data_IF_323100317436
#
_entry.id   IF_323100317436
#
_cell.length_a   1.000
_cell.length_b   1.000
_cell.length_c   1.000
_cell.angle_alpha   90.00
_cell.angle_beta   90.00
_cell.angle_gamma   90.00
#
_symmetry.space_group_name_H-M   'P 1'
#
loop_
_entity.id
_entity.type
_entity.pdbx_description
1 polymer ?
#
# COMPACT_ATOMS: atom_id res chain seq x y z
N UNK A 1 -86.70 -15.92 2.88
CA UNK A 1 -85.63 -15.45 2.73
C UNK A 1 -85.03 -15.36 1.83
N UNK A 2 -84.88 -14.11 0.98
CA UNK A 2 -83.91 -13.15 1.27
C UNK A 2 -82.36 -13.02 0.34
N UNK A 3 -83.47 -12.58 -0.76
CA UNK A 3 -82.81 -10.97 -1.37
C UNK A 3 -81.29 -11.21 -1.86
N UNK A 4 -81.20 -10.89 -2.87
CA UNK A 4 -79.82 -9.96 -4.09
C UNK A 4 -80.06 -8.81 -3.68
N UNK A 5 -79.10 -7.78 -3.80
CA UNK A 5 -77.93 -7.91 -4.59
C UNK A 5 -76.34 -6.91 -4.25
N UNK A 6 -75.84 -6.98 -5.61
CA UNK A 6 -74.70 -5.56 -5.18
C UNK A 6 -73.30 -5.80 -4.94
N UNK A 7 -72.63 -5.55 -5.70
CA UNK A 7 -71.97 -4.53 -6.93
C UNK A 7 -70.97 -4.35 -6.23
N UNK A 8 -69.71 -4.14 -6.18
CA UNK A 8 -68.62 -3.08 -5.74
C UNK A 8 -67.14 -3.59 -6.80
N UNK A 9 -67.62 -3.11 -8.18
CA UNK A 9 -66.48 -2.40 -8.81
C UNK A 9 -65.62 -1.18 -7.91
N UNK A 10 -64.56 -1.32 -7.51
CA UNK A 10 -63.30 -0.99 -7.07
C UNK A 10 -61.72 -0.83 -7.76
N UNK A 11 -61.93 -0.29 -8.60
CA UNK A 11 -60.62 0.55 -9.34
C UNK A 11 -59.66 0.98 -7.88
N UNK A 12 -58.38 0.78 -7.63
CA UNK A 12 -57.80 1.33 -6.47
C UNK A 12 -57.32 2.74 -7.25
N UNK A 13 -58.27 4.05 -7.11
CA UNK A 13 -57.24 5.47 -7.41
C UNK A 13 -56.45 5.59 -6.89
N UNK A 14 -55.16 5.72 -7.34
CA UNK A 14 -53.75 5.60 -7.21
C UNK A 14 -54.16 7.54 -6.63
N UNK A 15 -53.55 8.41 -5.64
CA UNK A 15 -53.43 9.77 -5.61
C UNK A 15 -52.40 10.27 -6.54
N UNK A 16 -52.75 11.41 -7.18
CA UNK A 16 -52.10 11.94 -7.90
C UNK A 16 -50.93 13.48 -6.59
N UNK A 17 -49.57 12.69 -6.40
CA UNK A 17 -48.64 13.35 -5.66
C UNK A 17 -47.85 13.66 -6.81
N UNK A 18 -48.42 15.11 -6.66
CA UNK A 18 -47.60 15.98 -7.06
C UNK A 18 -45.24 16.12 -6.70
N UNK A 19 -44.78 15.54 -8.42
CA UNK A 19 -44.04 15.63 -9.38
C UNK A 19 -43.39 16.93 -8.64
N UNK A 20 -42.97 17.25 -7.89
CA UNK A 20 -41.66 18.52 -7.49
C UNK A 20 -40.65 18.11 -7.97
N UNK A 21 -39.82 18.06 -9.07
CA UNK A 21 -38.78 17.70 -9.71
C UNK A 21 -37.68 17.84 -8.26
N UNK A 22 -36.63 17.19 -8.91
CA UNK A 22 -35.28 17.79 -7.70
C UNK A 22 -34.29 18.74 -9.04
N UNK A 23 -34.65 19.54 -8.58
CA UNK A 23 -33.59 20.87 -8.60
C UNK A 23 -31.55 20.28 -8.89
N UNK A 24 -30.91 20.59 -10.21
CA UNK A 24 -29.66 19.67 -10.26
C UNK A 24 -29.21 20.50 -9.12
N UNK A 25 -27.70 20.53 -8.65
CA UNK A 25 -27.36 21.54 -8.17
C UNK A 25 -25.82 21.26 -9.10
N UNK A 26 -25.58 22.88 -8.90
CA UNK A 26 -24.75 23.29 -9.74
C UNK A 26 -23.29 23.59 -9.79
N UNK A 27 -22.74 23.43 -11.18
CA UNK A 27 -21.42 22.81 -11.11
C UNK A 27 -20.68 24.29 -10.63
N UNK A 28 -19.26 24.46 -9.77
CA UNK A 28 -18.23 25.11 -10.12
C UNK A 28 -17.29 25.20 -11.13
N UNK A 29 -17.00 25.96 -11.82
CA UNK A 29 -16.16 26.27 -13.14
C UNK A 29 -14.53 26.14 -11.89
N UNK A 30 -14.11 25.61 -12.64
CA UNK A 30 -12.27 25.57 -12.75
C UNK A 30 -12.22 26.33 -13.93
N UNK A 31 -11.05 27.21 -14.00
CA UNK A 31 -10.26 27.77 -14.90
C UNK A 31 -9.46 27.21 -16.01
N UNK A 32 -9.72 27.69 -17.06
CA UNK A 32 -8.50 27.08 -18.13
C UNK A 32 -7.24 26.93 -18.23
N UNK A 33 -6.90 25.90 -18.52
CA UNK A 33 -5.04 25.85 -18.59
C UNK A 33 -4.74 25.07 -20.54
N UNK A 34 -4.30 25.80 -21.46
CA UNK A 34 -4.54 25.58 -22.39
C UNK A 34 -3.94 24.43 -23.25
N UNK A 35 -4.83 23.39 -23.73
CA UNK A 35 -4.53 21.94 -24.78
C UNK A 35 -2.83 22.88 -25.69
N UNK A 36 -2.69 21.60 -26.12
CA UNK A 36 -1.45 21.49 -27.33
C UNK A 36 -0.41 20.81 -26.61
N UNK A 37 -0.09 19.51 -27.67
CA UNK A 37 1.51 18.78 -28.26
C UNK A 37 1.18 17.07 -27.80
N UNK A 38 0.81 16.38 -29.13
CA UNK A 38 1.52 15.37 -29.44
C UNK A 38 1.99 14.29 -28.60
N UNK A 39 0.72 13.03 -28.82
CA UNK A 39 1.96 11.75 -28.60
C UNK A 39 2.97 11.42 -29.60
N UNK A 40 4.42 10.91 -29.60
CA UNK A 40 4.59 10.19 -30.14
C UNK A 40 5.22 9.37 -29.10
N UNK A 41 5.28 7.89 -29.41
CA UNK A 41 6.07 6.41 -29.38
C UNK A 41 6.99 6.41 -29.36
N UNK A 42 7.87 5.50 -28.84
CA UNK A 42 9.17 4.54 -29.00
C UNK A 42 10.52 5.08 -28.13
N UNK A 43 11.27 3.98 -27.92
CA UNK A 43 12.30 3.80 -27.53
C UNK A 43 13.20 3.58 -26.22
N UNK A 44 12.93 2.43 -25.66
CA UNK A 44 14.07 1.97 -25.08
C UNK A 44 15.59 2.12 -25.55
N UNK A 45 16.11 2.79 -24.57
CA UNK A 45 18.05 3.42 -24.61
C UNK A 45 18.07 3.53 -23.29
N UNK A 46 18.81 2.31 -22.55
CA UNK A 46 18.83 2.63 -21.25
C UNK A 46 20.79 3.60 -21.40
N UNK A 47 20.45 4.50 -21.07
CA UNK A 47 21.59 5.52 -20.74
C UNK A 47 21.90 6.13 -19.32
N UNK A 48 23.17 5.35 -18.62
CA UNK A 48 23.44 5.89 -17.24
C UNK A 48 24.14 7.46 -17.81
N UNK A 49 23.55 8.92 -16.78
CA UNK A 49 24.26 9.49 -16.89
C UNK A 49 25.62 9.09 -16.17
N UNK A 50 26.60 10.04 -16.63
CA UNK A 50 28.05 10.42 -16.11
C UNK A 50 27.84 11.45 -15.12
N UNK A 51 28.21 11.85 -14.22
CA UNK A 51 28.58 12.57 -13.33
C UNK A 51 30.22 13.25 -14.14
N UNK A 52 30.10 14.71 -14.08
CA UNK A 52 31.88 15.33 -14.30
C UNK A 52 32.31 15.56 -13.01
N UNK A 53 33.25 14.16 -12.46
CA UNK A 53 33.95 14.52 -11.41
C UNK A 53 35.15 15.13 -12.10
N UNK A 54 35.54 16.34 -11.18
CA UNK A 54 37.01 17.37 -11.52
C UNK A 54 37.92 16.40 -11.87
N UNK A 55 38.63 17.60 -13.39
CA UNK A 55 39.43 17.12 -13.92
C UNK A 55 40.22 18.56 -14.10
N UNK A 56 41.45 18.46 -12.89
CA UNK A 56 42.37 18.97 -12.96
C UNK A 56 43.24 19.63 -14.46
N UNK A 57 42.72 21.04 -14.51
CA UNK A 57 43.82 21.72 -15.60
C UNK A 57 45.07 22.60 -15.05
N UNK A 58 46.16 22.05 -14.54
CA UNK A 58 47.09 21.84 -14.36
C UNK A 58 48.23 22.12 -15.36
N UNK A 59 48.98 22.89 -15.53
CA UNK A 59 49.88 23.68 -16.75
C UNK A 59 49.60 24.17 -18.14
N UNK A 60 49.42 25.51 -17.69
CA UNK A 60 50.05 26.15 -19.28
C UNK A 60 51.01 26.88 -18.89
N UNK A 61 52.57 26.47 -19.28
CA UNK A 61 53.50 26.86 -18.78
C UNK A 61 54.08 28.39 -19.53
N UNK A 62 54.35 28.86 -18.66
CA UNK A 62 55.49 30.12 -18.90
C UNK A 62 55.61 30.38 -20.19
N UNK A 63 55.51 31.68 -20.51
CA UNK A 63 55.53 32.59 -21.47
C UNK A 63 56.37 33.89 -20.86
N UNK A 64 57.78 34.44 -20.94
CA UNK A 64 58.57 35.08 -20.25
C UNK A 64 58.11 36.38 -20.71
N UNK A 65 58.42 37.50 -20.09
CA UNK A 65 58.88 38.84 -20.13
C UNK A 65 58.63 39.41 -21.79
N UNK A 66 57.24 40.37 -21.40
CA UNK A 66 57.37 41.74 -21.72
C UNK A 66 57.06 42.27 -20.57
N UNK A 67 58.09 43.09 -19.94
CA UNK A 67 58.96 44.28 -20.72
C UNK A 67 57.57 45.74 -20.67
N UNK A 68 58.14 45.67 -19.09
CA UNK A 68 58.27 47.55 -19.03
C UNK A 68 56.88 48.35 -19.86
N UNK A 69 55.92 48.35 -19.42
CA UNK A 69 54.72 49.65 -19.74
C UNK A 69 54.19 50.25 -18.64
N UNK A 70 55.23 50.62 -18.01
CA UNK A 70 54.67 52.07 -17.25
C UNK A 70 54.13 53.08 -18.21
N UNK A 71 53.29 54.04 -17.53
CA UNK A 71 52.73 55.20 -18.51
C UNK A 71 52.42 55.40 -19.51
N UNK A 72 51.64 54.78 -19.92
CA UNK A 72 50.35 55.47 -20.82
C UNK A 72 48.90 55.82 -20.34
N UNK A 73 49.34 56.96 -19.10
CA UNK A 73 47.60 57.55 -19.15
C UNK A 73 47.20 57.98 -19.99
N UNK A 74 46.43 57.43 -21.04
CA UNK A 74 44.98 57.92 -21.82
C UNK A 74 43.76 57.66 -21.90
N UNK A 75 42.75 58.53 -22.44
CA UNK A 75 41.41 58.08 -22.53
C UNK A 75 40.95 56.80 -22.47
N UNK A 76 41.74 55.79 -22.85
CA UNK A 76 41.58 54.19 -23.00
C UNK A 76 40.96 53.06 -21.44
N UNK A 77 41.81 53.99 -20.25
CA UNK A 77 41.86 53.79 -19.50
C UNK A 77 40.18 53.59 -18.53
N UNK A 78 39.52 54.26 -18.53
CA UNK A 78 38.06 53.95 -18.60
C UNK A 78 37.12 53.53 -18.88
N UNK A 79 37.80 53.46 -20.59
CA UNK A 79 37.07 52.48 -20.71
C UNK A 79 36.85 50.87 -20.55
N UNK A 80 38.51 50.50 -20.40
CA UNK A 80 38.41 48.89 -20.03
C UNK A 80 38.29 49.12 -18.62
N UNK A 81 38.29 49.89 -17.51
CA UNK A 81 37.46 50.11 -15.95
C UNK A 81 36.32 49.88 -16.01
N UNK A 82 35.07 50.40 -17.00
CA UNK A 82 33.97 50.70 -17.28
C UNK A 82 33.60 48.89 -18.07
N UNK A 83 34.71 48.71 -18.85
CA UNK A 83 33.91 47.10 -19.56
C UNK A 83 34.28 45.88 -18.35
N UNK A 84 34.84 45.90 -17.51
CA UNK A 84 35.51 45.15 -16.36
C UNK A 84 34.56 45.28 -15.24
N UNK A 85 33.96 46.46 -15.30
CA UNK A 85 32.38 46.25 -14.18
C UNK A 85 31.58 46.09 -14.64
N UNK A 86 30.86 46.03 -16.09
CA UNK A 86 29.89 45.45 -16.61
C UNK A 86 30.16 44.08 -16.40
N UNK A 87 31.27 43.34 -16.58
CA UNK A 87 31.81 41.61 -16.59
C UNK A 87 31.21 41.21 -15.85
N UNK A 88 31.68 41.76 -14.60
CA UNK A 88 31.98 41.28 -13.16
C UNK A 88 29.97 41.59 -12.58
N UNK A 89 29.57 42.86 -13.19
CA UNK A 89 28.02 42.87 -13.08
C UNK A 89 26.96 41.39 -13.59
N UNK A 90 28.08 41.19 -15.13
CA UNK A 90 27.23 40.01 -15.39
C UNK A 90 27.21 38.88 -15.39
N UNK A 91 28.59 38.41 -14.55
CA UNK A 91 29.03 37.38 -14.08
C UNK A 91 28.20 37.03 -12.68
N UNK A 92 28.36 38.02 -11.63
CA UNK A 92 27.01 38.43 -10.54
C UNK A 92 25.75 37.35 -10.62
N UNK A 93 25.26 38.44 -11.90
CA UNK A 93 24.01 38.20 -12.46
C UNK A 93 23.65 36.50 -12.95
N UNK A 94 24.63 36.31 -13.78
CA UNK A 94 24.70 34.93 -14.36
C UNK A 94 24.98 33.70 -13.13
N UNK A 95 25.59 33.85 -12.17
CA UNK A 95 25.88 33.11 -10.93
C UNK A 95 24.40 33.45 -10.13
N UNK A 96 24.18 34.04 -9.70
CA UNK A 96 22.74 34.22 -9.13
C UNK A 96 21.63 33.51 -9.89
N UNK A 97 21.17 33.76 -11.00
CA UNK A 97 20.41 33.30 -11.65
C UNK A 97 20.67 31.48 -12.09
N UNK A 98 22.48 31.24 -11.79
CA UNK A 98 22.19 29.73 -11.98
C UNK A 98 22.16 29.12 -10.81
N UNK A 99 22.84 29.53 -9.22
CA UNK A 99 22.17 29.24 -7.97
C UNK A 99 20.54 29.13 -7.88
N UNK A 100 19.85 30.06 -8.24
CA UNK A 100 18.45 30.12 -8.76
C UNK A 100 17.67 28.88 -8.90
N UNK A 101 18.42 28.85 -10.55
CA UNK A 101 17.98 27.40 -11.44
C UNK A 101 18.67 25.90 -10.50
N UNK A 102 19.87 26.07 -9.72
CA UNK A 102 20.20 25.16 -9.22
C UNK A 102 19.31 24.77 -8.27
N UNK A 103 18.90 25.79 -7.12
CA UNK A 103 17.60 25.18 -6.06
C UNK A 103 16.59 24.65 -6.67
N UNK A 104 16.09 25.79 -7.51
CA UNK A 104 14.40 25.32 -8.37
C UNK A 104 14.87 23.52 -8.97
N UNK A 105 16.00 23.37 -9.91
CA UNK A 105 16.55 21.84 -9.94
C UNK A 105 16.18 21.12 -8.60
N UNK A 106 17.05 21.40 -7.61
CA UNK A 106 16.55 20.72 -6.07
C UNK A 106 14.96 20.37 -5.77
N UNK A 107 14.45 21.34 -5.47
CA UNK A 107 13.11 21.81 -4.85
C UNK A 107 12.38 21.02 -6.31
N UNK A 108 12.71 20.69 -7.71
CA UNK A 108 11.58 19.85 -8.59
C UNK A 108 11.93 18.44 -8.29
N UNK A 109 12.89 18.05 -8.31
CA UNK A 109 13.46 16.37 -8.32
C UNK A 109 12.86 16.08 -6.46
N UNK A 110 12.95 17.16 -5.20
CA UNK A 110 12.62 16.76 -4.13
C UNK A 110 11.18 16.28 -4.34
N UNK A 111 10.40 17.69 -5.29
CA UNK A 111 8.72 17.22 -5.17
C UNK A 111 8.41 15.74 -5.74
N UNK A 112 9.52 16.02 -6.99
CA UNK A 112 9.06 14.65 -7.87
C UNK A 112 9.29 13.45 -7.41
N UNK A 113 10.31 13.11 -6.11
CA UNK A 113 10.54 12.18 -5.44
C UNK A 113 9.17 12.26 -4.52
N UNK A 114 8.84 13.12 -4.11
CA UNK A 114 7.74 13.05 -2.99
C UNK A 114 6.42 12.65 -3.80
N UNK A 115 6.14 12.82 -4.73
CA UNK A 115 4.93 12.89 -5.76
C UNK A 115 4.68 11.09 -6.08
N UNK A 116 6.14 10.70 -6.35
CA UNK A 116 5.87 9.51 -6.85
C UNK A 116 5.58 8.15 -5.64
N UNK A 117 6.05 8.80 -4.40
CA UNK A 117 5.78 8.11 -2.76
C UNK A 117 4.41 7.97 -2.80
N UNK A 118 4.20 9.16 -2.73
CA UNK A 118 2.42 9.66 -2.63
C UNK A 118 1.44 9.06 -3.36
N UNK A 119 1.81 8.62 -4.69
CA UNK A 119 1.26 7.90 -6.09
C UNK A 119 1.23 6.81 -5.63
N UNK A 120 2.18 5.71 -4.96
CA UNK A 120 2.27 4.64 -4.52
C UNK A 120 1.36 4.26 -3.17
N UNK A 121 1.26 5.19 -2.56
CA UNK A 121 0.72 5.09 -1.07
C UNK A 121 -1.07 5.01 -1.40
N UNK A 122 -1.30 6.15 -2.33
CA UNK A 122 -2.72 6.41 -2.74
C UNK A 122 -3.34 4.71 -3.11
N UNK A 123 -2.36 4.40 -4.60
CA UNK A 123 -2.78 2.97 -4.95
C UNK A 123 -3.09 2.01 -3.73
N UNK A 124 -2.08 1.92 -3.18
CA UNK A 124 -2.10 0.95 -2.08
C UNK A 124 -3.23 1.22 -1.28
N UNK A 125 -3.48 2.43 -0.64
CA UNK A 125 -4.69 2.85 0.35
C UNK A 125 -6.08 2.61 -0.67
N UNK A 126 -6.17 3.04 -2.03
CA UNK A 126 -7.40 2.32 -2.52
C UNK A 126 -7.85 1.22 -3.06
N UNK A 127 -6.58 0.26 -3.38
CA UNK A 127 -6.51 -0.96 -3.08
C UNK A 127 -6.97 -1.77 -1.96
N UNK A 128 -6.60 -1.14 -0.57
CA UNK A 128 -7.14 -1.45 0.89
C UNK A 128 -8.46 -1.36 1.23
N UNK A 129 -9.30 -0.18 0.61
CA UNK A 129 -10.57 0.32 0.63
C UNK A 129 -11.14 -0.71 -0.44
N UNK A 130 -10.81 -1.09 -1.74
CA UNK A 130 -11.42 -1.54 -2.08
C UNK A 130 -11.95 -3.21 -1.97
N UNK A 131 -10.79 -3.70 -1.20
CA UNK A 131 -10.69 -5.04 -0.76
C UNK A 131 -11.58 -5.36 0.37
N UNK A 132 -11.49 -4.20 1.83
CA UNK A 132 -12.16 -3.98 2.75
C UNK A 132 -13.63 -4.47 2.65
N UNK A 133 -13.89 -3.68 1.85
CA UNK A 133 -15.41 -3.61 1.12
C UNK A 133 -15.74 -5.15 0.44
N UNK A 134 -14.90 -5.82 -0.09
CA UNK A 134 -15.14 -6.93 -0.94
C UNK A 134 -15.03 -8.20 0.65
N UNK A 135 -14.35 -7.76 1.67
CA UNK A 135 -14.65 -8.69 3.34
C UNK A 135 -15.43 -9.56 3.32
N UNK A 136 -16.51 -8.81 3.32
CA UNK A 136 -18.39 -9.57 3.27
C UNK A 136 -18.60 -10.76 2.90
N UNK A 137 -18.42 -10.35 1.92
CA UNK A 137 -18.67 -11.08 -0.05
C UNK A 137 -17.68 -12.57 0.14
N UNK A 138 -16.27 -12.00 0.27
CA UNK A 138 -15.05 -13.32 0.97
C UNK A 138 -15.71 -14.25 2.13
N UNK A 139 -15.92 -13.55 3.48
CA UNK A 139 -16.82 -14.28 4.54
C UNK A 139 -18.03 -15.06 4.41
N UNK A 140 -19.14 -14.67 3.19
CA UNK A 140 -20.16 -15.42 2.82
C UNK A 140 -19.94 -16.69 2.39
N UNK A 141 -18.65 -16.51 1.39
CA UNK A 141 -18.15 -17.54 0.38
C UNK A 141 -17.38 -18.52 1.41
N UNK A 142 -16.75 -18.17 2.64
CA UNK A 142 -16.45 -18.81 3.00
C UNK A 142 -17.49 -19.91 3.87
N UNK A 143 -18.44 -18.79 4.38
CA UNK A 143 -19.09 -19.30 4.86
C UNK A 143 -20.04 -20.77 4.45
N UNK A 144 -20.30 -20.52 2.88
CA UNK A 144 -20.72 -21.53 2.42
C UNK A 144 -20.08 -22.46 2.17
N UNK A 145 -18.93 -22.70 1.75
CA UNK A 145 -17.70 -23.14 1.52
C UNK A 145 -18.07 -24.12 2.99
N UNK A 146 -17.55 -23.92 3.92
CA UNK A 146 -18.37 -24.38 5.56
C UNK A 146 -19.45 -25.54 5.70
N UNK A 147 -20.67 -25.00 5.19
CA UNK A 147 -21.98 -25.29 4.75
C UNK A 147 -21.73 -26.43 3.62
N UNK A 148 -20.86 -26.89 2.97
CA UNK A 148 -21.04 -27.79 1.77
C UNK A 148 -21.69 -27.01 0.48
N UNK A 149 -22.22 -25.69 0.27
CA UNK A 149 -23.01 -25.28 -0.68
C UNK A 149 -22.04 -24.94 -1.86
N UNK A 150 -21.43 -24.52 -1.80
CA UNK A 150 -19.89 -24.49 -2.50
C UNK A 150 -19.64 -25.62 -4.09
N UNK A 151 -20.64 -25.79 -4.39
CA UNK A 151 -20.57 -26.82 -5.64
C UNK A 151 -20.64 -26.29 -7.19
N UNK A 152 -20.08 -26.82 -7.47
CA UNK A 152 -19.91 -27.04 -9.09
C UNK A 152 -19.29 -25.77 -9.80
N UNK A 153 -19.69 -25.00 -10.36
CA UNK A 153 -19.49 -23.51 -11.18
C UNK A 153 -19.19 -22.56 -10.33
N UNK A 154 -20.43 -22.26 -9.18
CA UNK A 154 -20.11 -21.45 -8.29
C UNK A 154 -18.84 -21.42 -6.99
N UNK A 155 -17.88 -22.98 -7.12
CA UNK A 155 -16.94 -22.83 -6.52
C UNK A 155 -15.67 -22.56 -7.36
N UNK A 156 -15.82 -22.61 -8.79
CA UNK A 156 -14.27 -22.25 -9.49
C UNK A 156 -14.62 -20.72 -9.59
N UNK A 157 -15.87 -20.01 -9.57
CA UNK A 157 -16.04 -18.57 -9.22
C UNK A 157 -15.61 -17.88 -7.80
N UNK A 158 -16.18 -18.78 -6.74
CA UNK A 158 -15.03 -18.34 -5.74
C UNK A 158 -13.57 -19.07 -5.61
N UNK A 159 -13.46 -19.35 -5.96
CA UNK A 159 -11.78 -19.67 -6.29
C UNK A 159 -10.66 -18.58 -6.90
N UNK A 160 -11.81 -18.49 -8.26
CA UNK A 160 -10.49 -17.55 -8.83
C UNK A 160 -11.07 -16.16 -8.13
N UNK A 161 -12.49 -15.22 -7.51
CA UNK A 161 -12.16 -14.65 -6.72
C UNK A 161 -11.10 -14.35 -5.98
N UNK A 162 -11.46 -15.32 -5.08
CA UNK A 162 -9.94 -15.75 -3.72
C UNK A 162 -8.36 -15.65 -4.81
N UNK A 163 -8.32 -15.92 -5.64
CA UNK A 163 -6.98 -16.00 -6.63
C UNK A 163 -6.89 -13.87 -6.95
N UNK A 164 -7.81 -13.89 -7.23
CA UNK A 164 -7.58 -12.49 -7.87
C UNK A 164 -7.15 -11.92 -6.30
N UNK A 165 -8.08 -12.02 -5.64
CA UNK A 165 -7.57 -10.98 -4.21
C UNK A 165 -6.17 -11.38 -4.02
N UNK A 166 -6.03 -12.50 -4.21
CA UNK A 166 -4.33 -13.07 -3.69
C UNK A 166 -3.71 -12.41 -4.30
N UNK A 167 -3.42 -12.14 -5.83
CA UNK A 167 -2.77 -11.66 -6.75
C UNK A 167 -3.21 -9.76 -6.28
N UNK A 168 -3.58 -9.23 -5.42
CA UNK A 168 -3.62 -7.58 -5.38
C UNK A 168 -3.11 -7.79 -3.46
N UNK A 169 -2.76 -8.89 -3.36
CA UNK A 169 -2.04 -8.93 -1.87
C UNK A 169 -2.25 -9.25 -0.67
N UNK A 170 -3.95 -9.50 -0.70
CA UNK A 170 -4.46 -9.83 0.40
C UNK A 170 -3.99 -11.24 0.86
N UNK A 171 -3.73 -11.70 2.13
CA UNK A 171 -3.62 -12.87 3.04
C UNK A 171 -4.48 -12.94 3.85
N UNK A 172 -5.12 -14.29 4.17
CA UNK A 172 -6.18 -14.84 4.97
C UNK A 172 -4.76 -15.33 6.15
N UNK A 173 -5.21 -15.55 7.02
CA UNK A 173 -4.87 -15.57 8.32
C UNK A 173 -5.76 -15.92 9.94
N UNK A 174 -5.39 -16.76 10.97
CA UNK A 174 -5.98 -17.25 11.88
C UNK A 174 -6.70 -18.61 11.66
N UNK A 175 -5.57 -19.39 11.62
CA UNK A 175 -6.14 -21.02 11.56
C UNK A 175 -6.40 -21.62 12.54
N UNK A 176 -6.91 -22.45 12.90
CA UNK A 176 -6.98 -23.44 13.83
C UNK A 176 -5.87 -24.17 14.38
N UNK A 177 -5.34 -23.90 15.64
CA UNK A 177 -3.64 -24.27 15.86
C UNK A 177 -2.81 -23.18 15.52
N UNK A 178 -3.29 -22.21 15.78
CA UNK A 178 -2.38 -20.83 15.18
C UNK A 178 -1.64 -20.22 16.65
N UNK A 179 -0.69 -20.46 16.95
CA UNK A 179 -0.55 -19.38 18.51
C UNK A 179 -1.05 -18.38 18.53
N UNK A 180 -1.56 -17.61 19.26
CA UNK A 180 -2.32 -16.34 19.74
C UNK A 180 -1.31 -15.18 19.59
N UNK A 181 -1.66 -14.43 18.52
CA UNK A 181 -0.90 -12.97 18.71
C UNK A 181 -2.02 -11.88 18.76
N UNK A 182 -1.96 -10.97 19.69
CA UNK A 182 -2.65 -9.88 20.64
C UNK A 182 -2.36 -8.65 19.24
N UNK A 183 -1.60 -9.22 18.60
CA UNK A 183 -1.06 -7.68 17.04
C UNK A 183 -2.24 -8.30 16.28
N UNK A 184 -2.91 -9.15 15.33
CA UNK A 184 -3.47 -9.50 14.67
C UNK A 184 -4.95 -10.61 14.87
N UNK A 185 -4.69 -11.09 16.41
CA UNK A 185 -5.71 -11.62 16.64
C UNK A 185 -6.89 -11.08 17.76
N UNK A 186 -8.46 -11.25 17.21
CA UNK A 186 -9.00 -10.85 18.29
C UNK A 186 -10.09 -11.44 18.99
N UNK A 187 -9.04 -12.01 20.57
CA UNK A 187 -9.91 -13.44 21.25
C UNK A 187 -11.75 -13.07 21.68
N UNK A 188 -12.51 -13.54 21.15
CA UNK A 188 -13.31 -13.16 21.62
C UNK A 188 -14.09 -14.36 22.81
N UNK A 189 -13.45 -15.39 22.92
CA UNK A 189 -13.95 -16.43 23.60
C UNK A 189 -12.59 -17.14 24.25
N UNK A 190 -12.45 -17.20 25.44
CA UNK A 190 -11.77 -17.68 26.03
C UNK A 190 -12.03 -19.07 27.04
N UNK A 191 -11.18 -20.48 27.14
CA UNK A 191 -11.55 -21.37 27.52
C UNK A 191 -10.09 -22.25 27.90
N UNK A 192 -10.49 -23.17 28.74
CA UNK A 192 -9.06 -23.50 29.34
C UNK A 192 -9.37 -25.51 28.49
N UNK A 193 -8.04 -25.78 27.93
CA UNK A 193 -7.98 -26.71 27.06
C UNK A 193 -6.40 -27.64 27.75
N UNK A 194 -6.56 -29.21 28.08
CA UNK A 194 -5.37 -29.58 28.24
C UNK A 194 -4.11 -29.68 27.67
N UNK A 195 -4.92 -29.60 26.15
CA UNK A 195 -3.99 -30.24 25.12
C UNK A 195 -3.28 -29.16 24.34
N UNK A 196 -3.61 -28.18 24.59
CA UNK A 196 -2.61 -26.84 24.36
C UNK A 196 -1.52 -26.38 25.46
N UNK A 197 -0.10 -25.93 25.20
CA UNK A 197 0.96 -26.01 26.18
C UNK A 197 0.92 -24.54 25.67
N UNK A 198 0.51 -23.80 25.66
CA UNK A 198 0.34 -21.84 25.12
C UNK A 198 -0.67 -21.42 24.54
N UNK A 199 -1.20 -20.02 24.30
CA UNK A 199 -2.04 -19.45 24.48
C UNK A 199 -2.55 -19.97 22.77
N UNK A 200 -3.55 -20.83 22.15
CA UNK A 200 -3.52 -21.05 20.94
C UNK A 200 -5.36 -20.72 20.56
N UNK A 201 -4.92 -20.48 19.03
CA UNK A 201 -6.28 -20.54 18.32
C UNK A 201 -7.13 -21.86 18.32
N UNK A 202 -8.50 -22.34 19.01
CA UNK A 202 -8.88 -23.73 19.01
C UNK A 202 -10.51 -23.57 18.23
N UNK A 203 -11.02 -22.03 17.73
CA UNK A 203 -11.79 -21.78 17.15
C UNK A 203 -11.52 -20.53 16.29
N UNK A 204 -11.86 -20.62 15.04
CA UNK A 204 -11.91 -19.29 13.84
C UNK A 204 -13.25 -18.78 14.19
N UNK A 205 -13.95 -17.75 14.51
CA UNK A 205 -15.41 -17.55 14.35
C UNK A 205 -15.82 -16.54 12.90
N UNK A 206 -14.39 -15.84 13.00
CA UNK A 206 -14.28 -15.19 11.14
C UNK A 206 -12.49 -14.79 10.68
N UNK A 207 -12.52 -15.27 10.02
CA UNK A 207 -10.81 -14.71 8.89
C UNK A 207 -10.71 -13.47 9.44
N UNK A 208 -9.21 -13.94 9.49
CA UNK A 208 -8.25 -12.26 9.54
C UNK A 208 -7.72 -11.86 7.95
N UNK A 209 -7.81 -10.85 7.34
CA UNK A 209 -7.11 -10.61 7.07
C UNK A 209 -6.11 -9.34 6.56
N UNK A 210 -5.19 -9.65 5.88
CA UNK A 210 -4.01 -8.22 5.76
C UNK A 210 -3.70 -8.03 4.28
N UNK A 211 -3.01 -7.15 4.06
CA UNK A 211 -2.08 -6.54 2.68
C UNK A 211 -0.65 -6.23 2.97
N UNK A 212 -0.20 -7.12 2.40
CA UNK A 212 1.50 -6.90 3.25
C UNK A 212 1.68 -7.31 4.42
N UNK A 213 2.15 -5.90 4.90
CA UNK A 213 2.75 -6.01 6.35
C UNK A 213 1.06 -5.14 7.34
N UNK A 214 -0.10 -5.00 6.70
CA UNK A 214 -0.89 -4.20 7.20
C UNK A 214 -2.13 -5.06 7.31
N UNK A 215 -2.51 -5.11 8.64
CA UNK A 215 -3.66 -5.76 8.98
C UNK A 215 -4.70 -5.24 8.95
N UNK A 216 -5.99 -5.17 7.49
CA UNK A 216 -7.28 -4.80 7.41
C UNK A 216 -7.64 -5.21 8.62
N UNK A 217 -8.17 -6.31 8.81
CA UNK A 217 -9.30 -6.90 9.64
C UNK A 217 -8.23 -7.91 10.74
N UNK A 218 -8.27 -8.13 12.33
CA UNK A 218 -7.89 -9.09 12.59
C UNK A 218 -8.72 -9.88 12.80
N UNK A 219 -8.25 -11.16 12.72
CA UNK A 219 -8.73 -12.99 12.83
C UNK A 219 -10.15 -13.09 13.90
N UNK A 220 -11.45 -13.02 14.47
CA UNK A 220 -11.85 -13.19 15.66
C UNK A 220 -12.08 -14.98 16.06
N UNK A 221 -11.15 -15.13 17.19
CA UNK A 221 -10.52 -16.53 17.33
C UNK A 221 -11.39 -16.84 19.06
N UNK A 222 -11.44 -18.14 19.11
CA UNK A 222 -11.30 -18.55 20.10
C UNK A 222 -10.27 -19.13 20.71
N UNK A 223 -9.48 -18.42 21.84
CA UNK A 223 -8.65 -19.22 22.34
C UNK A 223 -8.49 -19.87 23.55
N UNK A 224 -7.74 -21.13 23.69
CA UNK A 224 -7.13 -21.94 24.47
C UNK A 224 -6.47 -21.99 25.79
N UNK A 225 -6.30 -21.83 26.94
CA UNK A 225 -5.23 -21.74 27.58
C UNK A 225 -4.74 -22.73 28.18
N UNK A 226 -3.52 -23.39 28.77
CA UNK A 226 -2.85 -24.60 29.45
C UNK A 226 -3.98 -24.47 30.82
N UNK A 227 -4.32 -25.50 30.99
CA UNK A 227 -5.46 -25.96 32.18
C UNK A 227 -4.33 -25.58 33.26
N UNK A 228 -4.68 -24.59 34.12
CA UNK A 228 -3.22 -24.44 35.63
C UNK A 228 -3.74 -25.15 36.53
N UNK A 229 -2.87 -26.28 36.78
CA UNK A 229 -3.08 -27.93 37.69
C UNK A 229 -2.70 -28.80 36.79
N UNK A 230 -3.01 -29.33 35.75
CA UNK A 230 -2.16 -30.31 35.32
C UNK A 230 -0.87 -30.40 34.57
N UNK A 231 0.36 -30.85 35.36
CA UNK A 231 1.48 -30.54 34.59
C UNK A 231 1.84 -31.41 33.34
N UNK A 232 2.53 -30.91 32.48
CA UNK A 232 2.26 -31.68 30.72
C UNK A 232 2.97 -32.60 31.07
N UNK A 233 2.36 -33.87 30.59
CA UNK A 233 2.92 -35.01 30.72
C UNK A 233 3.69 -35.51 29.92
N UNK A 234 5.34 -35.34 30.92
CA UNK A 234 6.45 -35.37 29.73
C UNK A 234 6.65 -36.83 29.88
N UNK A 235 6.61 -37.36 28.35
CA UNK A 235 6.97 -38.48 27.99
C UNK A 235 7.37 -39.63 28.98
N UNK A 236 6.57 -40.54 29.54
CA UNK A 236 7.20 -41.38 30.40
C UNK A 236 8.40 -42.64 29.48
N UNK A 237 9.26 -42.51 29.11
CA UNK A 237 10.24 -43.60 28.70
C UNK A 237 9.56 -44.97 29.49
N UNK A 238 8.96 -45.34 28.44
CA UNK A 238 8.57 -47.07 28.96
C UNK A 238 9.97 -47.69 29.98
N UNK A 239 9.25 -48.40 30.75
CA UNK A 239 10.72 -49.48 31.18
C UNK A 239 10.69 -50.88 30.50
N UNK A 240 12.15 -51.14 30.37
CA UNK A 240 12.09 -52.17 28.99
C UNK A 240 11.64 -53.23 30.42
N UNK A 241 10.82 -54.70 30.05
CA UNK A 241 10.86 -55.61 30.64
C UNK A 241 12.12 -56.17 30.42
N UNK A 242 13.03 -56.84 31.28
CA UNK A 242 14.16 -57.79 31.33
C UNK A 242 13.22 -59.42 31.58
N UNK A 243 12.84 -60.31 30.70
CA UNK A 243 12.61 -61.42 30.97
C UNK A 243 13.58 -62.15 30.96
N UNK A 244 13.89 -62.49 32.27
CA UNK A 244 15.32 -63.23 32.78
C UNK A 244 14.80 -64.62 33.59
N UNK A 245 14.52 -65.77 32.64
CA UNK A 245 14.72 -67.11 33.34
C UNK A 245 14.29 -68.28 34.35
N UNK A 246 13.06 -68.72 33.81
CA UNK A 246 12.96 -70.20 34.09
C UNK A 246 13.44 -70.88 35.75
N UNK A 247 11.88 -72.05 36.05
CA UNK A 247 12.70 -72.13 37.38
C UNK A 247 13.39 -73.92 37.08
N UNK A 248 14.38 -74.13 37.93
CA UNK A 248 14.76 -75.03 38.16
C UNK A 248 15.12 -75.75 39.15
N UNK A 249 14.63 -77.01 39.83
CA UNK A 249 14.86 -78.45 40.50
C UNK A 249 15.37 -77.90 42.05
N UNK A 250 13.76 -79.12 42.77
CA UNK A 250 14.09 -79.09 44.00
C UNK A 250 13.00 -79.60 44.24
#
# INVERSE_FOLDING_TARGET
MTQDPQGFDKEPEVPEGEATGPKAPAEPAGPDGPAGGEAAKGGDTGAADPQPSARDLGDIGDLGELGDLADLKGPGDLGDAAVTAQLDQTRSALQERTQDLQRLQAEFQNYRRRVERDRVAVKEMAVANLLTELLPVLDDIGRARDHGELVGGFKQVAESLETVAAKMGLAQFGKEGEPFDPTVHEALMHSYSPDVTETTCVQILQPGYRIGERTIRPARVGVAEPQPGKPAEQEESAPEKDDGGGPDEG
#
